data_IF_307041005499
#
_entry.id   IF_307041005499
#
_cell.length_a   1.000
_cell.length_b   1.000
_cell.length_c   1.000
_cell.angle_alpha   90.00
_cell.angle_beta   90.00
_cell.angle_gamma   90.00
#
_symmetry.space_group_name_H-M   'P 1'
#
loop_
_entity.id
_entity.type
_entity.pdbx_description
1 polymer ?
#
# COMPACT_ATOMS: atom_id res chain seq x y z
N UNK A 1 -5.52 -7.53 -12.70
CA UNK A 1 -5.41 -7.43 -11.48
C UNK A 1 -6.63 -7.23 -11.31
N UNK A 2 -7.42 -8.42 -10.12
CA UNK A 2 -8.46 -8.15 -10.00
C UNK A 2 -9.83 -7.03 -9.50
N UNK A 3 -9.10 -6.25 -9.06
CA UNK A 3 -10.42 -4.96 -8.81
C UNK A 3 -9.97 -4.29 -9.86
N UNK A 4 -9.19 -4.30 -10.93
CA UNK A 4 -9.35 -3.38 -12.19
C UNK A 4 -9.91 -4.20 -13.30
N UNK A 5 -9.81 -5.06 -13.23
CA UNK A 5 -10.64 -6.17 -14.26
C UNK A 5 -12.40 -5.87 -13.76
N UNK A 6 -12.53 -6.28 -12.63
CA UNK A 6 -13.87 -5.74 -11.96
C UNK A 6 -14.33 -4.20 -12.38
N UNK A 7 -13.75 -3.56 -12.55
CA UNK A 7 -14.51 -2.10 -12.58
C UNK A 7 -14.29 -1.42 -11.24
N UNK A 8 -13.77 -1.83 -9.89
CA UNK A 8 -13.88 -1.17 -8.78
C UNK A 8 -12.21 -0.01 -9.24
N UNK A 9 -11.38 -0.22 -9.33
CA UNK A 9 -9.63 0.97 -9.59
C UNK A 9 -9.73 0.73 -10.66
N UNK A 10 -9.57 2.12 -11.50
CA UNK A 10 -8.92 2.75 -12.90
C UNK A 10 -7.25 2.43 -12.16
N UNK A 11 -6.78 1.83 -13.56
CA UNK A 11 -4.88 2.35 -13.43
C UNK A 11 -4.37 3.74 -13.63
N UNK A 12 -5.30 4.99 -14.39
CA UNK A 12 -5.13 6.13 -14.76
C UNK A 12 -5.59 6.91 -13.93
N UNK A 13 -6.67 6.84 -12.93
CA UNK A 13 -7.72 7.71 -12.23
C UNK A 13 -6.81 7.92 -10.81
N UNK A 14 -6.98 9.37 -10.67
CA UNK A 14 -6.51 10.17 -9.26
C UNK A 14 -6.85 9.33 -8.05
N UNK A 15 -6.08 8.45 -7.39
CA UNK A 15 -6.02 7.36 -6.01
C UNK A 15 -6.83 7.81 -4.98
N UNK A 16 -6.33 9.76 -4.98
CA UNK A 16 -7.25 10.18 -3.77
C UNK A 16 -8.90 10.38 -3.88
N UNK A 17 -9.10 9.91 -5.54
CA UNK A 17 -10.74 9.82 -5.32
C UNK A 17 -11.57 8.34 -4.93
N UNK A 18 -10.48 7.44 -4.90
CA UNK A 18 -10.87 6.04 -4.27
C UNK A 18 -10.48 6.23 -2.56
N UNK A 19 -9.51 6.84 -2.33
CA UNK A 19 -8.56 6.67 -0.81
C UNK A 19 -9.83 7.31 -0.10
N UNK A 20 -10.15 6.76 1.41
CA UNK A 20 -10.72 7.31 2.30
C UNK A 20 -10.00 6.93 3.19
N UNK A 21 -9.34 6.20 4.29
CA UNK A 21 -8.73 5.89 5.50
C UNK A 21 -7.76 7.13 5.52
N UNK A 22 -6.88 7.53 4.38
CA UNK A 22 -5.95 8.66 4.25
C UNK A 22 -5.88 8.94 2.64
N UNK A 23 -5.11 10.26 2.21
CA UNK A 23 -4.95 11.05 1.52
C UNK A 23 -3.68 11.34 0.90
N UNK A 24 -3.46 10.88 -0.64
CA UNK A 24 -1.87 11.85 -0.70
C UNK A 24 -1.96 13.05 -0.41
N UNK A 25 -1.08 13.69 0.70
CA UNK A 25 -1.10 14.93 0.34
C UNK A 25 -0.96 15.72 0.15
N UNK A 26 -1.65 17.20 -0.65
CA UNK A 26 -1.66 18.26 -1.29
C UNK A 26 -0.12 18.67 -1.80
N UNK A 27 0.51 18.34 -2.91
CA UNK A 27 1.77 19.10 -3.36
C UNK A 27 1.46 19.92 -4.52
N UNK A 28 2.60 19.99 -4.80
CA UNK A 28 2.90 21.52 -5.75
C UNK A 28 2.41 20.88 -7.61
N UNK A 29 2.27 19.18 -7.53
CA UNK A 29 1.93 18.94 -8.57
C UNK A 29 0.74 17.97 -9.07
N UNK A 30 -0.25 18.21 -7.89
CA UNK A 30 -1.83 17.65 -8.08
C UNK A 30 -2.73 17.82 -9.26
N UNK A 31 -2.83 19.72 -9.24
CA UNK A 31 -3.48 19.62 -10.53
C UNK A 31 -3.11 18.79 -12.11
N UNK A 32 -1.84 18.73 -12.12
CA UNK A 32 -1.58 18.46 -13.65
C UNK A 32 -1.06 17.03 -13.66
N UNK A 33 -0.46 16.59 -12.49
CA UNK A 33 -0.16 15.13 -12.68
C UNK A 33 -0.09 14.60 -11.43
N UNK A 34 -1.33 13.96 -11.32
CA UNK A 34 -2.12 13.12 -10.25
C UNK A 34 -1.45 11.78 -9.79
N UNK A 35 -1.59 11.59 -8.82
CA UNK A 35 -0.82 10.26 -8.30
C UNK A 35 -1.71 8.90 -8.72
N UNK A 36 -1.45 8.16 -9.58
CA UNK A 36 -2.03 7.42 -10.23
C UNK A 36 -2.11 5.42 -9.83
N UNK A 37 -2.36 5.01 -9.34
CA UNK A 37 -2.29 3.46 -9.41
C UNK A 37 -1.63 2.87 -10.35
N UNK A 38 -1.48 3.25 -11.82
CA UNK A 38 -0.33 2.96 -12.45
C UNK A 38 0.96 3.35 -12.49
N UNK A 39 1.15 4.52 -11.74
CA UNK A 39 2.44 5.56 -11.05
C UNK A 39 2.72 4.68 -9.77
N UNK A 40 1.95 3.98 -8.62
CA UNK A 40 1.96 3.19 -7.95
C UNK A 40 2.83 2.22 -8.02
N UNK A 41 2.48 1.32 -9.25
CA UNK A 41 3.00 0.15 -9.96
C UNK A 41 4.33 0.23 -9.90
N UNK A 42 4.30 1.11 -10.84
CA UNK A 42 5.85 0.92 -11.73
C UNK A 42 6.98 1.73 -11.09
N UNK A 43 6.37 2.47 -9.55
CA UNK A 43 7.26 2.98 -9.26
C UNK A 43 7.79 4.53 -9.99
N UNK A 44 7.01 4.85 -10.39
CA UNK A 44 6.97 6.45 -11.09
C UNK A 44 6.21 7.33 -10.75
N UNK A 45 5.33 6.65 -9.69
CA UNK A 45 4.55 7.95 -8.91
C UNK A 45 5.12 9.73 -8.09
N UNK A 46 6.48 9.26 -7.85
CA UNK A 46 7.48 10.47 -7.15
C UNK A 46 7.05 9.92 -5.95
N UNK A 47 6.90 8.74 -5.22
CA UNK A 47 6.64 9.06 -3.92
C UNK A 47 7.82 8.77 -3.23
N UNK A 48 8.15 9.61 -1.87
CA UNK A 48 9.37 8.99 -0.82
C UNK A 48 9.00 7.47 -0.44
N UNK A 49 10.20 7.78 0.72
CA UNK A 49 10.03 6.07 1.76
C UNK A 49 10.53 5.30 0.65
N UNK A 50 11.74 4.82 0.37
CA UNK A 50 12.45 3.61 -0.31
C UNK A 50 11.84 2.18 0.46
N UNK A 51 11.84 2.42 1.84
CA UNK A 51 11.68 1.18 2.60
C UNK A 51 11.37 1.49 3.89
N UNK A 52 11.14 0.07 4.58
CA UNK A 52 10.63 0.65 5.84
C UNK A 52 11.48 -0.78 6.90
N UNK A 53 12.25 -0.28 7.77
CA UNK A 53 13.22 -1.31 8.82
C UNK A 53 12.32 -2.23 9.46
N UNK A 54 11.17 -2.30 9.31
CA UNK A 54 10.85 -3.05 10.04
C UNK A 54 10.61 -2.87 11.87
N UNK A 55 10.34 -3.59 12.78
CA UNK A 55 10.02 -4.28 14.19
C UNK A 55 10.37 -5.25 14.67
N UNK A 56 10.84 -5.15 16.10
CA UNK A 56 11.35 -6.10 16.56
C UNK A 56 10.11 -6.93 17.59
N UNK A 57 10.29 -8.15 17.32
CA UNK A 57 9.08 -9.34 17.84
C UNK A 57 8.10 -8.54 19.24
N UNK A 58 8.75 -7.84 19.75
CA UNK A 58 7.67 -7.47 21.10
C UNK A 58 7.57 -5.87 20.79
N UNK A 59 7.83 -5.34 19.58
CA UNK A 59 7.50 -3.77 19.35
C UNK A 59 6.37 -3.74 18.97
N UNK A 60 4.80 -2.80 19.62
CA UNK A 60 4.07 -2.28 19.10
C UNK A 60 3.99 -2.27 17.19
N UNK A 61 3.19 -2.74 16.84
CA UNK A 61 2.94 -2.36 15.57
C UNK A 61 2.41 -1.24 14.80
N UNK A 62 2.41 -0.48 14.03
CA UNK A 62 2.01 0.50 13.64
C UNK A 62 1.18 0.06 12.51
N UNK A 63 -0.68 0.39 12.71
CA UNK A 63 -1.86 0.33 11.57
C UNK A 63 -1.17 1.27 9.98
N UNK A 64 -1.85 0.59 9.02
CA UNK A 64 -1.26 1.21 7.96
C UNK A 64 -1.57 2.78 7.86
N UNK A 65 -2.38 2.94 8.66
CA UNK A 65 -2.55 4.73 8.85
C UNK A 65 -1.41 5.30 9.27
N UNK A 66 -1.19 4.67 10.22
CA UNK A 66 0.15 5.27 11.32
C UNK A 66 1.05 5.11 10.19
N UNK A 67 1.38 4.44 9.35
CA UNK A 67 2.44 4.39 8.79
C UNK A 67 2.91 5.38 7.79
N UNK A 68 1.38 5.31 7.25
CA UNK A 68 0.79 6.51 5.97
C UNK A 68 1.28 8.10 6.30
N UNK A 69 1.08 7.95 7.34
CA UNK A 69 0.87 9.29 8.47
C UNK A 69 2.88 9.34 9.06
N UNK A 70 3.66 8.49 9.01
CA UNK A 70 4.61 8.53 9.78
C UNK A 70 4.47 8.85 11.06
N UNK A 71 3.83 8.79 12.02
CA UNK A 71 3.01 8.73 13.66
C UNK A 71 3.61 7.73 14.41
N UNK A 72 3.98 7.59 15.82
CA UNK A 72 4.06 6.63 16.48
C UNK A 72 2.92 5.41 16.19
N UNK A 73 3.39 4.15 16.83
CA UNK A 73 4.56 3.67 16.54
C UNK A 73 5.42 3.50 15.28
N UNK A 74 4.90 4.06 14.11
CA UNK A 74 5.74 4.10 13.09
C UNK A 74 6.69 4.69 13.12
N UNK A 75 8.40 3.58 12.22
CA UNK A 75 9.54 4.41 12.99
C UNK A 75 10.01 4.73 10.75
N UNK A 76 9.10 5.00 10.11
CA UNK A 76 9.52 6.00 9.03
C UNK A 76 8.77 7.40 8.93
N UNK A 77 9.70 7.69 8.50
CA UNK A 77 8.98 9.30 8.05
C UNK A 77 7.30 9.23 7.22
N UNK A 78 6.80 10.32 7.23
CA UNK A 78 5.48 10.31 6.48
C UNK A 78 5.33 9.53 5.10
N UNK A 79 4.84 9.05 4.53
CA UNK A 79 4.80 8.94 3.03
C UNK A 79 4.16 10.36 2.09
N UNK A 80 4.67 10.69 1.26
CA UNK A 80 4.32 12.22 0.68
C UNK A 80 5.14 12.00 -1.19
N UNK A 81 4.68 12.65 -1.59
CA UNK A 81 4.87 12.80 -2.87
C UNK A 81 6.46 13.64 -2.64
N UNK A 82 7.78 13.53 -3.36
CA UNK A 82 8.62 13.82 -3.35
C UNK A 82 9.66 14.43 -4.87
N UNK A 83 9.34 14.36 -6.14
CA UNK A 83 9.26 14.36 -7.43
C UNK A 83 7.99 14.10 -8.10
N UNK A 84 7.54 15.56 -9.33
CA UNK A 84 6.75 14.98 -10.01
C UNK A 84 6.73 13.47 -10.65
N UNK A 85 4.55 13.40 -9.98
CA UNK A 85 4.67 12.19 -10.74
C UNK A 85 4.93 11.62 -12.05
N UNK A 86 5.41 10.73 -12.33
CA UNK A 86 5.22 10.01 -14.10
C UNK A 86 6.81 10.83 -14.70
N UNK A 87 7.75 11.83 -13.87
CA UNK A 87 8.49 12.44 -14.43
C UNK A 87 9.96 10.92 -14.36
N UNK A 88 10.27 10.13 -13.48
CA UNK A 88 10.67 9.08 -13.17
C UNK A 88 10.76 8.09 -12.68
N UNK A 89 11.56 6.79 -12.66
CA UNK A 89 11.66 5.62 -11.62
C UNK A 89 12.33 6.33 -10.31
N UNK A 90 11.59 5.78 -9.54
CA UNK A 90 12.26 5.78 -7.93
C UNK A 90 11.68 4.81 -7.30
N UNK A 91 12.09 3.62 -6.72
CA UNK A 91 11.97 2.73 -5.80
C UNK A 91 11.49 3.63 -4.62
N UNK A 92 10.21 2.89 -4.42
CA UNK A 92 9.19 3.15 -2.81
C UNK A 92 8.60 2.34 -2.45
N UNK A 93 8.81 1.90 -1.53
CA UNK A 93 7.90 0.72 -0.54
C UNK A 93 6.81 1.90 -0.15
N UNK A 94 6.79 3.24 0.06
CA UNK A 94 5.48 4.15 0.19
C UNK A 94 4.40 3.88 -0.87
N UNK A 95 5.17 3.77 -2.11
CA UNK A 95 4.22 3.66 -3.09
C UNK A 95 3.21 2.22 -2.96
N UNK A 96 3.85 1.00 -2.25
CA UNK A 96 3.24 -0.02 -2.39
C UNK A 96 1.79 0.07 -0.85
N UNK A 97 2.44 0.98 -0.09
CA UNK A 97 1.64 1.24 1.13
C UNK A 97 0.35 2.01 0.82
N UNK A 98 0.29 3.06 -0.31
CA UNK A 98 -0.73 3.29 -0.45
C UNK A 98 -1.05 2.92 -1.17
N UNK A 99 -1.26 1.70 -2.59
CA UNK A 99 -2.01 1.06 -3.14
C UNK A 99 -2.30 -0.36 -1.98
N UNK A 100 -1.78 -0.38 -1.03
CA UNK A 100 -2.29 -1.54 -0.03
C UNK A 100 -3.83 0.01 0.71
N UNK A 101 -3.48 0.78 1.34
CA UNK A 101 -4.51 1.36 1.29
C UNK A 101 -5.61 1.47 0.54
N UNK A 102 -5.74 1.50 -1.10
CA UNK A 102 -6.02 1.99 -2.26
C UNK A 102 -7.60 0.42 -2.43
N UNK A 103 -6.65 -0.67 -1.79
CA UNK A 103 -7.41 -1.73 -1.91
C UNK A 103 -8.21 -2.20 -1.13
N UNK A 104 -7.71 -1.74 0.30
CA UNK A 104 -8.61 -2.02 1.79
C UNK A 104 -9.43 -0.91 1.64
N UNK A 105 -9.64 0.39 1.20
CA UNK A 105 -10.70 1.17 1.14
C UNK A 105 -11.33 0.89 -0.11
N UNK A 106 -11.56 0.57 -0.97
CA UNK A 106 -12.16 0.67 -2.46
C UNK A 106 -12.89 -1.04 -2.12
N UNK A 107 -12.48 -2.17 -1.31
CA UNK A 107 -12.86 -3.67 -1.11
C UNK A 107 -13.96 -3.35 0.22
N UNK A 108 -13.52 -2.15 1.15
CA UNK A 108 -13.88 -2.39 2.26
C UNK A 108 -13.87 -3.77 3.23
N UNK A 109 -12.57 -4.30 3.44
CA UNK A 109 -12.43 -5.52 3.64
C UNK A 109 -10.72 -5.14 3.90
N UNK A 110 -9.80 -6.01 5.14
CA UNK A 110 -8.58 -6.09 5.67
C UNK A 110 -7.95 -6.65 4.52
N UNK A 111 -6.53 -6.28 4.40
CA UNK A 111 -5.20 -6.89 3.31
C UNK A 111 -5.10 -8.61 3.33
N UNK A 112 -4.48 -8.42 4.08
CA UNK A 112 -4.96 -10.02 4.25
C UNK A 112 -5.95 -10.86 3.73
N UNK A 113 -7.41 -10.86 4.07
CA UNK A 113 -8.55 -11.74 3.46
C UNK A 113 -8.67 -10.83 2.47
N UNK A 114 -8.34 -9.88 1.79
CA UNK A 114 -8.25 -9.98 0.11
C UNK A 114 -6.99 -10.36 -0.84
N UNK A 115 -6.08 -10.44 0.04
CA UNK A 115 -4.73 -11.49 -0.27
C UNK A 115 -5.05 -12.80 -0.84
N UNK A 116 -5.88 -13.14 0.47
CA UNK A 116 -6.55 -14.75 0.70
C UNK A 116 -7.29 -14.92 -0.35
N UNK A 117 -8.33 -14.01 -0.64
CA UNK A 117 -9.48 -14.24 -1.88
C UNK A 117 -8.91 -14.12 -3.27
N UNK A 118 -7.97 -13.17 -3.14
CA UNK A 118 -7.68 -12.46 -4.82
C UNK A 118 -6.61 -13.13 -5.08
N UNK A 119 -5.92 -13.64 -4.32
CA UNK A 119 -4.49 -14.08 -5.02
C UNK A 119 -3.88 -16.06 -4.28
N UNK A 120 -3.77 -16.04 -2.73
CA UNK A 120 -3.79 -17.05 -2.62
C UNK A 120 -4.68 -18.26 -2.67
N UNK A 121 -5.75 -18.09 -2.85
CA UNK A 121 -6.47 -19.46 -3.02
C UNK A 121 -6.62 -19.45 -4.53
N UNK A 122 -7.11 -18.44 -5.11
CA UNK A 122 -6.65 -18.54 -6.73
C UNK A 122 -5.72 -19.42 -7.31
N UNK A 123 -4.22 -19.28 -6.67
CA UNK A 123 -3.06 -19.76 -6.95
C UNK A 123 -2.97 -21.03 -6.52
N UNK A 124 -3.67 -21.60 -5.51
CA UNK A 124 -3.32 -22.77 -5.07
C UNK A 124 -2.83 -22.58 -3.67
N UNK A 125 -1.81 -21.73 -3.53
CA UNK A 125 -1.02 -21.01 -2.16
C UNK A 125 -1.39 -21.34 -0.62
N UNK A 126 -1.66 -22.07 -0.41
CA UNK A 126 -2.25 -22.85 0.96
C UNK A 126 -1.15 -22.42 1.97
N UNK A 127 -0.03 -22.69 2.02
CA UNK A 127 1.07 -22.21 3.07
C UNK A 127 1.80 -21.00 3.23
N UNK A 128 0.81 -19.69 2.94
CA UNK A 128 1.58 -17.93 2.92
C UNK A 128 0.20 -17.47 3.61
N UNK A 129 1.01 -16.89 4.21
CA UNK A 129 -0.49 -15.78 4.68
C UNK A 129 0.34 -14.19 4.45
N UNK A 130 -0.45 -13.21 4.46
CA UNK A 130 -0.40 -11.55 4.98
C UNK A 130 -0.92 -10.99 5.71
N UNK A 131 -0.77 -12.05 7.15
CA UNK A 131 -1.49 -11.63 8.34
C UNK A 131 0.16 -11.59 9.10
N UNK A 132 -0.46 -10.20 9.63
CA UNK A 132 0.67 -9.25 10.58
C UNK A 132 0.02 -9.02 11.84
N UNK A 133 0.41 -9.46 12.85
CA UNK A 133 1.84 -10.43 13.51
C UNK A 133 1.24 -12.06 12.95
N UNK A 134 2.29 -12.36 12.16
CA UNK A 134 1.96 -13.96 12.04
C UNK A 134 1.36 -14.99 12.70
N UNK A 135 0.36 -15.41 12.29
CA UNK A 135 -0.48 -16.43 13.36
C UNK A 135 0.29 -17.52 14.08
N UNK A 136 0.13 -17.40 15.19
CA UNK A 136 1.18 -18.71 16.26
C UNK A 136 1.19 -20.27 15.37
N UNK A 137 0.19 -20.38 14.82
CA UNK A 137 -0.48 -22.01 13.91
C UNK A 137 0.80 -22.14 12.56
N UNK A 138 1.45 -20.68 12.19
CA UNK A 138 2.08 -21.04 11.30
C UNK A 138 3.76 -20.29 11.43
N UNK A 139 3.84 -20.28 12.98
CA UNK A 139 4.98 -20.24 13.41
C UNK A 139 5.77 -21.12 13.47
N UNK A 140 5.19 -22.21 13.73
CA UNK A 140 5.20 -23.54 14.02
C UNK A 140 5.91 -24.26 12.60
N UNK A 141 6.14 -23.92 11.37
CA UNK A 141 6.31 -24.74 10.48
C UNK A 141 8.10 -24.65 10.71
N UNK A 142 8.48 -25.32 10.12
CA UNK A 142 9.98 -25.60 9.93
C UNK A 142 10.05 -25.19 8.24
#
# INVERSE_FOLDING_TARGET
>A
MPLVEQKKLALDGDVNAKLISWKVPANGFDKSHPVTLRGLLSMTAGIGVPGFLGYGVDAPLPNLTQILYGVPPANSPPVTVITQPGSAYAYSGGSYEIAEALMVDTAQAQFPDLMERLVLKPAGVSNSTFAQPLPSSARARP
#
